data_IF_688895329745
#
_entry.id   IF_688895329745
#
_cell.length_a   1.000
_cell.length_b   1.000
_cell.length_c   1.000
_cell.angle_alpha   90.00
_cell.angle_beta   90.00
_cell.angle_gamma   90.00
#
_symmetry.space_group_name_H-M   'P 1'
#
loop_
_entity.id
_entity.type
_entity.pdbx_description
1 polymer ?
#
# COMPACT_ATOMS: atom_id res chain seq x y z
N UNK A 1 -14.44 12.89 1.64
CA UNK A 1 -13.13 12.94 0.64
C UNK A 1 -12.48 11.48 0.67
N UNK A 2 -12.41 10.51 -0.23
CA UNK A 2 -11.88 9.58 -0.26
C UNK A 2 -11.01 8.81 -1.50
N UNK A 3 -10.31 8.64 -1.62
CA UNK A 3 -9.15 7.48 -2.40
C UNK A 3 -9.59 6.33 -2.13
N UNK A 4 -8.49 5.50 -2.88
CA UNK A 4 -8.16 4.11 -2.87
C UNK A 4 -6.58 4.16 -3.67
N UNK A 5 -5.99 3.33 -3.24
CA UNK A 5 -4.59 3.21 -3.63
C UNK A 5 -4.56 1.28 -3.92
N UNK A 6 -3.87 0.98 -4.89
CA UNK A 6 -3.55 -0.61 -5.07
C UNK A 6 -1.92 -0.24 -5.82
N UNK A 7 -1.41 -1.95 -5.44
CA UNK A 7 -0.59 -2.42 -5.81
C UNK A 7 -0.33 -2.06 -7.39
N UNK A 8 0.56 -2.15 -8.15
CA UNK A 8 0.85 -2.08 -9.33
C UNK A 8 0.60 -3.35 -9.62
N UNK A 9 -0.75 -3.36 -10.69
CA UNK A 9 -1.40 -4.75 -11.65
C UNK A 9 -2.14 -5.27 -10.66
N UNK A 10 -2.50 -4.89 -9.90
CA UNK A 10 -4.01 -5.53 -9.27
C UNK A 10 -4.82 -5.49 -9.19
N UNK A 11 -5.80 -6.85 -9.76
CA UNK A 11 -5.73 -8.03 -8.92
C UNK A 11 -4.71 -9.00 -9.36
N UNK A 12 -3.70 -9.07 -10.21
CA UNK A 12 -2.87 -9.26 -10.85
C UNK A 12 -1.60 -9.58 -9.46
N UNK A 13 -0.05 -10.28 -9.82
CA UNK A 13 0.60 -10.31 -8.61
C UNK A 13 1.19 -8.93 -8.92
N UNK A 14 1.97 -8.29 -8.31
CA UNK A 14 2.42 -7.23 -8.07
C UNK A 14 4.47 -7.91 -8.64
N UNK A 15 5.20 -6.68 -9.50
CA UNK A 15 6.04 -6.63 -9.88
C UNK A 15 7.25 -6.81 -8.99
N UNK A 16 8.21 -8.33 -8.91
CA UNK A 16 9.37 -7.90 -8.36
C UNK A 16 10.30 -6.78 -8.64
N UNK A 17 11.24 -6.60 -7.53
CA UNK A 17 11.92 -5.16 -7.11
C UNK A 17 11.29 -4.09 -7.18
N UNK A 18 10.30 -4.22 -6.81
CA UNK A 18 9.39 -2.75 -6.59
C UNK A 18 9.57 -2.17 -5.77
N UNK A 19 9.39 -0.35 -5.80
CA UNK A 19 9.35 0.22 -4.54
C UNK A 19 8.68 1.68 -5.31
N UNK A 20 7.66 1.86 -4.27
CA UNK A 20 6.26 3.10 -4.85
C UNK A 20 6.10 4.02 -3.77
N UNK A 21 6.39 4.89 -3.33
CA UNK A 21 5.37 5.66 -2.74
C UNK A 21 4.31 6.38 -2.90
N UNK A 22 3.33 6.86 -2.10
CA UNK A 22 2.23 7.24 -2.15
C UNK A 22 2.20 8.94 -0.74
N UNK A 23 1.78 9.98 -1.36
CA UNK A 23 1.67 11.07 -0.39
C UNK A 23 0.16 10.92 -0.76
N UNK A 24 -0.28 11.17 0.69
CA UNK A 24 -1.67 11.37 0.86
C UNK A 24 -1.84 12.57 1.89
N UNK A 25 -2.37 13.33 1.30
CA UNK A 25 -2.88 14.63 1.65
C UNK A 25 -4.40 14.76 1.90
N UNK A 26 -4.93 15.60 2.95
CA UNK A 26 -6.02 16.24 3.35
C UNK A 26 -5.82 17.48 3.80
N UNK A 27 -7.19 18.88 3.60
CA UNK A 27 -7.11 19.60 4.04
C UNK A 27 -7.06 19.90 5.72
N UNK A 28 -6.62 20.86 6.30
CA UNK A 28 -6.26 21.23 7.31
C UNK A 28 -7.17 20.94 8.21
N UNK A 29 -7.52 20.77 9.77
CA UNK A 29 -8.28 20.24 10.34
C UNK A 29 -9.34 18.60 10.15
N UNK A 30 -8.67 17.65 9.52
CA UNK A 30 -8.88 16.46 8.89
C UNK A 30 -7.48 15.90 9.36
N UNK A 31 -8.29 14.12 9.31
CA UNK A 31 -7.47 12.77 9.32
C UNK A 31 -7.40 12.04 8.20
N UNK A 32 -6.50 11.36 8.03
CA UNK A 32 -6.73 10.30 7.13
C UNK A 32 -6.71 8.64 7.78
N UNK A 33 -7.49 8.27 7.43
CA UNK A 33 -7.85 6.66 7.88
C UNK A 33 -7.68 5.57 6.90
N UNK A 34 -6.89 4.73 7.21
CA UNK A 34 -6.23 3.83 6.06
C UNK A 34 -7.15 2.52 6.33
N UNK A 35 -7.36 2.10 5.60
CA UNK A 35 -7.57 0.40 5.34
C UNK A 35 -7.19 -0.29 4.11
N UNK A 36 -7.21 -1.33 4.70
CA UNK A 36 -6.83 -1.86 3.74
C UNK A 36 -7.62 -3.47 3.51
N UNK A 37 -8.01 -3.26 2.18
CA UNK A 37 -9.02 -4.10 1.42
C UNK A 37 -8.46 -5.66 1.26
N UNK A 38 -7.66 -5.59 0.67
CA UNK A 38 -6.83 -6.50 0.30
C UNK A 38 -5.67 -6.61 0.54
N UNK A 39 -4.62 -7.43 0.91
CA UNK A 39 -3.50 -8.21 1.56
C UNK A 39 -3.20 -9.05 1.05
N UNK A 40 -2.11 -9.07 0.02
CA UNK A 40 -1.13 -10.46 -0.60
C UNK A 40 -0.07 -10.08 -0.74
N UNK A 41 0.87 -10.39 0.05
CA UNK A 41 2.77 -10.07 -0.63
C UNK A 41 3.38 -11.28 0.57
N UNK A 42 4.95 -11.28 -0.31
CA UNK A 42 5.67 -12.50 0.27
C UNK A 42 5.71 -12.53 1.74
N UNK A 43 5.66 -14.18 2.12
CA UNK A 43 5.67 -14.08 3.91
C UNK A 43 7.15 -14.09 3.94
N UNK A 44 7.63 -13.35 4.59
CA UNK A 44 9.08 -13.04 5.70
C UNK A 44 9.18 -12.96 6.94
N UNK A 45 10.03 -13.43 7.75
CA UNK A 45 10.24 -12.81 8.80
C UNK A 45 10.65 -11.61 8.94
N UNK A 46 10.33 -10.84 9.99
CA UNK A 46 10.38 -9.89 10.22
C UNK A 46 9.76 -8.70 8.71
N UNK A 47 8.94 -9.38 7.85
CA UNK A 47 9.10 -8.63 6.53
C UNK A 47 10.24 -8.47 6.10
N UNK A 48 11.29 -9.28 5.65
CA UNK A 48 12.46 -9.01 5.42
C UNK A 48 12.68 -8.43 3.79
N UNK A 49 11.79 -9.73 2.98
CA UNK A 49 11.91 -10.01 1.80
C UNK A 49 10.77 -8.39 0.96
N UNK A 50 9.40 -8.80 1.23
CA UNK A 50 8.18 -7.38 0.57
C UNK A 50 7.99 -7.10 1.94
N UNK A 51 7.30 -5.74 2.12
CA UNK A 51 6.30 -4.62 2.97
C UNK A 51 6.03 -3.41 2.49
N UNK A 52 4.15 -3.30 3.21
CA UNK A 52 4.14 -2.08 3.00
C UNK A 52 4.13 -1.25 4.26
N UNK A 53 5.10 -0.30 3.71
CA UNK A 53 5.64 0.86 5.30
C UNK A 53 5.09 1.52 5.56
#
# INVERSE_FOLDING_TARGET
MFGEVSSPQYPQSYPANLREQWDLEVPQGYQIQLTFNHLDIEPSPDCYYDSVS
#
